data_IF_415458526024
#
_entry.id   IF_415458526024
#
_cell.length_a   1.000
_cell.length_b   1.000
_cell.length_c   1.000
_cell.angle_alpha   90.00
_cell.angle_beta   90.00
_cell.angle_gamma   90.00
#
_symmetry.space_group_name_H-M   'P 1'
#
loop_
_entity.id
_entity.type
_entity.pdbx_description
1 polymer ?
#
# COMPACT_ATOMS: atom_id res chain seq x y z
N UNK A 1 -4.05 16.37 23.50
CA UNK A 1 -4.13 14.97 22.22
C UNK A 1 -3.38 14.68 22.34
N UNK A 2 -3.64 13.22 22.66
CA UNK A 2 -3.40 12.11 22.92
C UNK A 2 -1.79 11.94 21.76
N UNK A 3 -0.89 11.02 22.49
CA UNK A 3 0.71 10.94 22.23
C UNK A 3 0.33 10.02 20.82
N UNK A 4 0.79 10.27 19.97
CA UNK A 4 0.66 9.18 18.49
C UNK A 4 1.98 8.13 18.73
N UNK A 5 1.80 7.11 19.10
CA UNK A 5 2.57 5.94 19.43
C UNK A 5 2.96 4.88 18.44
N UNK A 6 1.91 4.72 17.47
CA UNK A 6 1.81 3.94 15.97
C UNK A 6 1.71 5.26 14.75
N UNK A 7 2.73 4.54 13.99
CA UNK A 7 2.70 5.50 12.42
C UNK A 7 2.45 4.60 11.41
N UNK A 8 1.69 4.61 10.72
CA UNK A 8 1.43 3.72 9.43
C UNK A 8 1.61 4.53 8.23
N UNK A 9 2.51 3.94 7.25
CA UNK A 9 2.74 4.02 6.02
C UNK A 9 1.96 3.14 5.10
N UNK A 10 1.53 3.77 3.85
CA UNK A 10 1.02 3.17 2.79
C UNK A 10 2.46 3.17 1.71
N UNK A 11 2.24 2.41 0.27
CA UNK A 11 3.37 2.07 -0.26
C UNK A 11 3.84 3.18 -1.15
N UNK A 12 2.64 2.41 -2.25
CA UNK A 12 2.76 3.10 -3.87
C UNK A 12 2.39 4.62 -3.79
N UNK A 13 2.93 5.41 -4.12
CA UNK A 13 3.20 6.95 -4.65
C UNK A 13 3.33 7.18 -3.06
N UNK A 14 3.89 6.94 -2.32
CA UNK A 14 3.80 7.37 -0.90
C UNK A 14 5.03 6.73 -0.46
N UNK A 15 5.69 5.37 0.35
CA UNK A 15 7.51 5.63 0.62
C UNK A 15 8.08 5.20 -1.17
N UNK A 16 7.20 4.45 -2.04
CA UNK A 16 7.76 4.29 -3.35
C UNK A 16 7.26 5.43 -4.37
N UNK A 17 8.34 5.39 -5.61
CA UNK A 17 7.55 6.10 -6.56
C UNK A 17 7.22 5.12 -7.86
N UNK A 18 6.35 4.34 -7.85
CA UNK A 18 6.20 3.40 -8.27
C UNK A 18 4.16 3.02 -7.96
N UNK A 19 4.16 2.68 -9.10
CA UNK A 19 2.48 1.89 -9.14
C UNK A 19 2.61 0.72 -9.08
N UNK A 20 2.74 -0.25 -8.37
CA UNK A 20 3.13 -1.51 -8.34
C UNK A 20 1.73 -2.43 -9.26
N UNK A 21 0.52 -2.21 -9.72
CA UNK A 21 -0.77 -2.74 -10.00
C UNK A 21 -0.29 -2.96 -11.06
N UNK A 22 -0.12 -1.26 -11.91
CA UNK A 22 0.28 -0.83 -13.16
C UNK A 22 1.35 -1.61 -14.31
N UNK A 23 2.91 -1.29 -13.04
CA UNK A 23 3.66 -1.71 -13.50
C UNK A 23 3.95 -3.51 -13.63
N UNK A 24 3.41 -4.29 -13.14
CA UNK A 24 3.09 -5.54 -13.30
C UNK A 24 2.42 -6.04 -14.34
N UNK A 25 0.68 -5.35 -14.34
CA UNK A 25 0.34 -5.65 -15.33
C UNK A 25 0.68 -5.24 -16.95
N UNK A 26 0.98 -4.64 -16.97
CA UNK A 26 1.94 -3.89 -18.28
C UNK A 26 3.12 -5.43 -18.74
N UNK A 27 3.29 -5.62 -17.35
CA UNK A 27 5.10 -6.81 -17.93
C UNK A 27 4.37 -8.10 -17.92
N UNK A 28 3.30 -8.37 -17.33
CA UNK A 28 2.49 -9.17 -17.93
C UNK A 28 1.31 -9.21 -18.64
N UNK A 29 1.55 -8.40 -19.55
CA UNK A 29 0.96 -8.55 -20.79
C UNK A 29 -0.38 -8.13 -21.16
N UNK A 30 -0.69 -7.18 -20.12
CA UNK A 30 -2.09 -6.41 -20.27
C UNK A 30 -1.36 -5.10 -20.60
N UNK A 31 -2.05 -4.60 -21.88
CA UNK A 31 -2.04 -3.32 -22.24
C UNK A 31 -2.49 -2.34 -21.41
N UNK A 32 -2.05 -0.96 -22.09
CA UNK A 32 -2.06 -0.06 -20.76
C UNK A 32 -3.68 0.68 -21.36
N UNK A 33 -4.07 0.36 -22.38
CA UNK A 33 -5.51 0.85 -22.82
C UNK A 33 -6.73 -0.50 -21.76
N UNK A 34 -6.34 -1.26 -21.92
CA UNK A 34 -6.96 -2.28 -20.95
C UNK A 34 -7.07 -2.54 -19.57
N UNK A 35 -5.78 -2.40 -19.11
CA UNK A 35 -5.52 -1.81 -17.88
C UNK A 35 -6.39 -0.31 -17.34
N UNK A 36 -6.14 0.31 -17.55
CA UNK A 36 -7.43 1.45 -17.72
C UNK A 36 -8.51 1.43 -17.77
N UNK A 37 -8.66 0.52 -18.34
CA UNK A 37 -10.08 -0.09 -19.07
C UNK A 37 -11.04 -0.38 -17.83
N UNK A 38 -10.12 -1.35 -17.23
CA UNK A 38 -10.70 -2.72 -16.21
C UNK A 38 -10.71 -1.49 -14.88
N UNK A 39 -9.69 -0.81 -14.80
CA UNK A 39 -9.51 0.76 -13.68
C UNK A 39 -11.10 1.05 -13.70
N UNK A 40 -11.14 1.71 -14.74
CA UNK A 40 -12.29 2.88 -15.15
C UNK A 40 -13.70 2.12 -14.82
N UNK A 41 -13.92 0.73 -15.10
CA UNK A 41 -14.92 -0.24 -14.48
C UNK A 41 -14.71 -0.15 -13.04
N UNK A 42 -13.81 -0.54 -12.48
CA UNK A 42 -14.01 -0.93 -11.04
C UNK A 42 -13.90 1.39 -10.31
N UNK A 43 -13.43 1.82 -10.65
CA UNK A 43 -13.90 3.32 -10.46
C UNK A 43 -15.18 3.96 -10.23
N UNK A 44 -16.06 3.32 -11.41
CA UNK A 44 -17.47 3.65 -12.11
C UNK A 44 -18.61 2.75 -11.12
N UNK A 45 -18.34 1.49 -10.36
CA UNK A 45 -18.78 0.40 -10.07
C UNK A 45 -19.43 -0.35 -10.86
N UNK A 46 -18.98 -0.55 -12.27
CA UNK A 46 -19.52 -1.61 -13.13
C UNK A 46 -18.94 -2.62 -12.62
N UNK A 47 -17.56 -2.75 -12.32
CA UNK A 47 -17.37 -4.14 -11.82
C UNK A 47 -16.88 -3.75 -10.54
N UNK A 48 -16.75 -4.88 -9.04
CA UNK A 48 -16.41 -5.01 -7.86
C UNK A 48 -14.83 -5.05 -8.03
N UNK A 49 -14.33 -4.74 -6.92
CA UNK A 49 -13.02 -5.30 -6.38
C UNK A 49 -12.50 -6.35 -7.11
N UNK A 50 -13.26 -7.21 -6.44
CA UNK A 50 -12.78 -8.96 -6.28
C UNK A 50 -12.70 -9.07 -8.05
N UNK A 51 -14.39 -8.44 -8.91
CA UNK A 51 -14.30 -9.28 -10.51
C UNK A 51 -13.13 -8.13 -11.18
N UNK A 52 -12.56 -6.81 -10.56
CA UNK A 52 -11.36 -6.41 -11.18
C UNK A 52 -10.23 -7.60 -10.91
N UNK A 53 -9.98 -7.50 -9.69
CA UNK A 53 -8.64 -8.79 -9.91
C UNK A 53 -8.88 -9.68 -10.82
N UNK A 54 -10.08 -10.70 -10.56
CA UNK A 54 -10.41 -11.64 -11.62
C UNK A 54 -10.28 -11.50 -12.77
N UNK A 55 -10.29 -10.53 -13.37
CA UNK A 55 -10.00 -10.59 -14.84
C UNK A 55 -8.37 -9.77 -15.24
N UNK A 56 -7.86 -9.05 -14.34
CA UNK A 56 -6.81 -9.20 -14.16
C UNK A 56 -5.64 -10.47 -13.96
N UNK A 57 -5.87 -11.23 -13.09
CA UNK A 57 -5.49 -12.75 -13.33
C UNK A 57 -5.40 -13.72 -14.64
N UNK A 58 -7.03 -13.07 -15.28
CA UNK A 58 -7.10 -13.99 -16.41
C UNK A 58 -6.03 -13.98 -17.01
N UNK A 59 -5.26 -12.38 -17.80
CA UNK A 59 -4.57 -11.64 -18.22
C UNK A 59 -2.56 -12.72 -18.18
N UNK A 60 -2.79 -12.42 -16.44
CA UNK A 60 -1.63 -12.97 -16.06
C UNK A 60 -1.50 -14.33 -16.26
N UNK A 61 -2.76 -15.63 -15.98
CA UNK A 61 -2.52 -17.03 -16.24
C UNK A 61 -1.91 -17.30 -17.84
N UNK A 62 -2.48 -16.49 -18.75
CA UNK A 62 -2.25 -16.48 -20.14
C UNK A 62 -0.56 -16.04 -20.21
N UNK A 63 0.19 -15.55 -19.72
CA UNK A 63 1.68 -15.24 -19.54
C UNK A 63 2.11 -16.12 -19.62
N UNK A 64 3.31 -16.84 -20.18
CA UNK A 64 4.15 -17.63 -19.88
C UNK A 64 5.16 -17.45 -18.50
N UNK A 65 5.50 -16.00 -18.42
CA UNK A 65 6.14 -15.93 -16.90
C UNK A 65 5.60 -15.31 -15.82
N UNK A 66 4.12 -15.88 -15.83
CA UNK A 66 3.45 -15.40 -14.56
C UNK A 66 3.95 -16.29 -13.34
N UNK A 67 5.41 -16.35 -12.95
CA UNK A 67 5.69 -17.14 -12.07
C UNK A 67 6.39 -16.31 -10.64
N UNK A 68 6.56 -17.08 -9.28
CA UNK A 68 6.89 -16.11 -8.43
C UNK A 68 8.22 -15.12 -8.81
N UNK A 69 8.92 -16.15 -9.06
CA UNK A 69 10.45 -15.38 -9.92
C UNK A 69 10.50 -14.32 -10.37
N UNK A 70 9.74 -13.94 -11.60
CA UNK A 70 9.21 -13.15 -12.58
C UNK A 70 8.76 -11.87 -12.08
N UNK A 71 8.18 -12.56 -11.06
CA UNK A 71 6.63 -11.27 -10.56
C UNK A 71 7.59 -10.77 -9.48
N UNK A 72 8.27 -11.57 -8.99
CA UNK A 72 9.55 -10.99 -7.54
C UNK A 72 10.52 -9.79 -8.35
N UNK A 73 10.81 -10.69 -9.47
CA UNK A 73 12.01 -9.47 -10.33
C UNK A 73 11.23 -8.07 -10.73
N UNK A 74 10.20 -8.26 -11.25
CA UNK A 74 9.28 -7.20 -11.94
C UNK A 74 9.02 -6.34 -10.48
N UNK A 75 8.42 -7.15 -9.70
CA UNK A 75 7.99 -5.86 -8.20
C UNK A 75 9.57 -5.24 -7.95
N UNK A 76 10.81 -5.84 -7.45
CA UNK A 76 11.80 -5.28 -7.07
C UNK A 76 12.15 -3.90 -7.98
N UNK A 77 11.87 -3.64 -9.17
CA UNK A 77 12.34 -2.66 -9.74
C UNK A 77 11.57 -1.74 -9.27
N UNK A 78 11.94 -1.49 -8.25
CA UNK A 78 10.87 0.28 -7.39
C UNK A 78 12.16 1.31 -7.12
N UNK A 79 11.92 2.64 -6.55
CA UNK A 79 12.76 3.32 -6.16
C UNK A 79 11.98 4.06 -4.91
N UNK A 80 12.54 4.64 -4.16
CA UNK A 80 12.14 5.40 -2.52
C UNK A 80 11.81 6.59 -3.35
N UNK A 81 10.68 7.36 -2.82
CA UNK A 81 10.45 8.89 -2.73
C UNK A 81 11.45 9.76 -2.05
N UNK A 82 12.56 10.29 -2.30
CA UNK A 82 13.37 11.62 -1.82
C UNK A 82 13.03 11.38 -0.32
N UNK A 83 14.08 10.72 0.45
CA UNK A 83 13.69 11.18 2.01
C UNK A 83 13.29 10.18 2.84
N UNK A 84 12.18 9.35 2.04
CA UNK A 84 11.43 8.51 2.95
C UNK A 84 12.14 7.03 3.41
N UNK A 85 13.16 6.81 3.57
CA UNK A 85 14.54 5.51 4.10
C UNK A 85 14.81 6.92 5.20
N UNK A 86 15.29 8.11 5.32
CA UNK A 86 15.38 8.61 6.30
C UNK A 86 14.76 8.64 7.40
N UNK A 87 13.75 9.43 6.77
CA UNK A 87 12.30 9.65 7.74
C UNK A 87 11.86 8.23 8.31
N UNK A 88 11.95 7.36 8.09
CA UNK A 88 11.50 5.44 8.53
C UNK A 88 12.74 5.46 9.48
N UNK A 89 14.08 5.75 9.18
CA UNK A 89 14.72 5.84 10.10
C UNK A 89 14.62 6.61 11.35
N UNK A 90 14.57 7.60 11.13
CA UNK A 90 14.19 8.73 12.38
C UNK A 90 13.16 8.17 13.02
N UNK A 91 11.95 8.21 12.45
CA UNK A 91 10.49 7.49 13.36
C UNK A 91 10.73 6.23 14.37
N UNK A 92 11.51 5.78 13.45
CA UNK A 92 12.45 4.36 14.29
C UNK A 92 12.68 4.75 15.59
N UNK A 93 14.03 5.45 15.47
CA UNK A 93 15.09 6.48 16.40
C UNK A 93 14.39 7.02 17.37
N UNK A 94 13.39 7.35 17.24
CA UNK A 94 12.26 8.09 18.14
C UNK A 94 11.36 7.33 19.44
N UNK A 95 11.43 5.86 18.73
CA UNK A 95 10.42 4.94 19.50
C UNK A 95 9.31 5.03 19.01
N UNK A 96 8.29 5.57 17.33
CA UNK A 96 7.30 5.27 17.26
C UNK A 96 7.56 3.51 16.96
N UNK A 97 6.37 3.18 17.08
CA UNK A 97 6.19 1.73 16.04
C UNK A 97 5.74 2.48 14.53
N UNK A 98 6.47 1.54 14.00
CA UNK A 98 5.97 1.60 12.06
C UNK A 98 4.90 0.59 11.72
N UNK A 99 4.25 0.95 11.02
CA UNK A 99 3.83 -0.60 10.43
C UNK A 99 3.51 -0.26 8.78
N UNK A 100 3.42 -0.91 7.65
CA UNK A 100 3.23 -1.32 6.32
C UNK A 100 1.69 -1.52 6.05
N UNK A 101 0.81 -0.89 5.29
CA UNK A 101 -0.27 -1.19 5.00
C UNK A 101 -0.47 -0.94 3.85
N UNK A 102 -0.83 -1.57 2.24
CA UNK A 102 -1.05 -1.20 1.17
C UNK A 102 -2.11 -1.86 0.38
N UNK A 103 -2.95 -1.13 -0.29
CA UNK A 103 -3.69 -2.14 -1.24
C UNK A 103 -2.78 -2.85 -2.46
N UNK A 104 -1.55 -3.16 -1.98
CA UNK A 104 -0.69 -3.63 -3.26
C UNK A 104 -0.11 -5.05 -3.06
N UNK A 105 0.54 -5.92 -3.45
CA UNK A 105 0.90 -7.12 -3.52
C UNK A 105 1.84 -7.44 -1.85
N UNK A 106 1.63 -8.29 -1.77
CA UNK A 106 1.95 -9.22 -0.72
C UNK A 106 3.63 -9.38 -0.56
N UNK A 107 4.03 -10.17 -2.15
CA UNK A 107 5.40 -10.20 -2.29
C UNK A 107 5.65 -8.53 -2.34
N UNK A 108 5.31 -7.06 -2.89
CA UNK A 108 6.31 -6.02 -2.65
C UNK A 108 5.86 -5.23 -1.05
N UNK A 109 5.38 -5.37 -0.22
CA UNK A 109 5.02 -5.05 0.76
C UNK A 109 5.60 -5.63 1.73
N UNK A 110 5.92 -6.99 1.55
CA UNK A 110 6.65 -7.68 2.34
C UNK A 110 7.96 -7.34 1.95
N UNK A 111 8.68 -6.94 0.70
CA UNK A 111 10.02 -7.20 0.52
C UNK A 111 10.38 -5.50 0.88
N UNK A 112 9.27 -4.07 0.74
CA UNK A 112 9.97 -3.14 0.98
C UNK A 112 10.01 -3.37 2.33
N UNK A 113 8.70 -3.14 3.18
CA UNK A 113 9.21 -3.81 4.83
C UNK A 113 10.58 -4.13 5.14
N UNK A 114 10.92 -5.26 4.70
CA UNK A 114 11.84 -5.89 4.69
C UNK A 114 13.37 -4.73 4.85
N UNK A 115 13.52 -4.37 3.46
CA UNK A 115 14.25 -3.28 3.12
C UNK A 115 14.43 -2.37 4.67
N UNK A 116 13.09 -1.60 4.43
CA UNK A 116 13.63 -0.23 5.64
C UNK A 116 13.34 -0.79 7.00
N UNK A 117 13.49 -2.12 7.38
CA UNK A 117 13.17 -3.01 8.59
C UNK A 117 12.13 -2.38 9.25
N UNK A 118 10.73 -2.32 8.42
CA UNK A 118 9.54 -2.07 9.60
C UNK A 118 9.14 -3.74 9.44
N UNK A 119 9.29 -4.30 11.00
CA UNK A 119 8.76 -5.76 11.16
C UNK A 119 7.31 -6.21 11.09
N UNK A 120 6.21 -5.13 10.98
CA UNK A 120 5.22 -5.45 10.67
C UNK A 120 4.23 -4.59 9.39
N UNK A 121 3.61 -5.66 8.22
CA UNK A 121 3.11 -5.87 6.99
C UNK A 121 1.69 -5.71 6.90
N UNK A 122 1.14 -5.51 5.99
CA UNK A 122 -0.49 -6.02 5.74
C UNK A 122 -0.40 -5.82 3.98
N UNK A 123 -0.43 -6.70 3.31
CA UNK A 123 -1.04 -6.30 1.72
C UNK A 123 -2.70 -6.70 1.99
N UNK A 124 -2.81 -5.89 1.32
CA UNK A 124 -4.37 -6.27 0.71
C UNK A 124 -4.89 -7.43 -0.03
N UNK A 125 -4.16 -7.36 -1.18
CA UNK A 125 -3.90 -8.66 -2.04
C UNK A 125 -2.53 -9.71 -1.86
N UNK A 126 -2.88 -10.96 -1.71
CA UNK A 126 -2.07 -11.67 -1.84
C UNK A 126 -1.75 -13.50 -3.00
N UNK A 127 -0.80 -13.53 -3.80
CA UNK A 127 -0.24 -13.69 -4.73
C UNK A 127 -0.36 -15.36 -4.27
N UNK A 128 -0.89 -16.38 -4.84
CA UNK A 128 -1.22 -17.77 -4.80
C UNK A 128 -0.76 -18.30 -5.78
N UNK A 129 0.54 -19.35 -5.44
CA UNK A 129 1.64 -19.97 -6.42
C UNK A 129 1.39 -21.36 -5.98
N UNK A 130 1.02 -22.40 -7.15
CA UNK A 130 1.27 -23.70 -6.90
C UNK A 130 3.01 -24.28 -6.50
N UNK A 131 3.04 -25.73 -6.64
CA UNK A 131 4.39 -26.07 -6.22
C UNK A 131 5.12 -26.40 -7.17
N UNK A 132 5.13 -24.90 -8.03
CA UNK A 132 5.88 -25.58 -9.41
C UNK A 132 6.38 -23.83 -9.42
N UNK A 133 5.58 -22.95 -8.36
CA UNK A 133 5.92 -21.61 -8.41
C UNK A 133 4.91 -20.84 -9.40
N UNK A 134 4.32 -21.19 -9.91
CA UNK A 134 3.09 -21.08 -11.51
C UNK A 134 2.33 -19.61 -10.17
N UNK A 135 1.91 -18.88 -10.81
CA UNK A 135 0.86 -18.12 -10.10
C UNK A 135 -0.58 -18.67 -10.81
N UNK A 136 -1.59 -19.22 -9.24
CA UNK A 136 -2.82 -19.87 -9.97
C UNK A 136 -4.34 -18.73 -9.32
N UNK A 137 -3.34 -17.44 -8.40
CA UNK A 137 -4.86 -16.81 -7.99
C UNK A 137 -3.88 -15.73 -7.24
N UNK A 138 -4.91 -15.11 -7.13
CA UNK A 138 -4.83 -13.91 -6.36
C UNK A 138 -6.04 -13.82 -5.06
N UNK A 139 -5.94 -13.92 -3.59
CA UNK A 139 -6.71 -13.61 -2.50
C UNK A 139 -6.76 -12.38 -2.11
N UNK A 140 -8.19 -11.60 -2.27
CA UNK A 140 -8.10 -10.45 -1.68
C UNK A 140 -8.87 -10.16 -0.89
N UNK A 141 -8.70 -8.64 0.11
CA UNK A 141 -9.18 -8.53 1.08
C UNK A 141 -10.94 -7.70 1.00
N UNK A 142 -10.93 -7.52 0.01
CA UNK A 142 -12.08 -7.00 -0.65
C UNK A 142 -12.02 -5.36 -0.95
N UNK A 143 -12.57 -4.52 -0.56
CA UNK A 143 -12.52 -3.50 -0.80
C UNK A 143 -11.59 -2.57 -0.44
N UNK A 144 -10.13 -1.90 -1.20
CA UNK A 144 -9.29 -1.35 -0.23
C UNK A 144 -9.05 -0.64 0.68
N UNK A 145 -10.01 0.35 0.81
CA UNK A 145 -10.31 1.24 1.57
C UNK A 145 -10.92 0.90 3.02
N UNK A 146 -11.64 0.00 3.04
CA UNK A 146 -12.04 -0.43 4.08
C UNK A 146 -11.22 -2.01 4.68
N UNK A 147 -10.66 -2.32 3.78
CA UNK A 147 -9.44 -3.48 4.44
C UNK A 147 -8.02 -2.68 5.10
N UNK A 148 -7.94 -1.51 4.65
CA UNK A 148 -6.60 -0.79 5.06
C UNK A 148 -6.82 -0.31 6.20
N UNK A 149 -8.11 0.14 6.85
CA UNK A 149 -8.50 0.59 8.00
C UNK A 149 -8.49 -0.34 8.82
N UNK A 150 -9.02 -1.71 8.35
CA UNK A 150 -9.35 -2.86 9.54
C UNK A 150 -7.95 -3.40 9.65
N UNK A 151 -6.92 -3.52 8.69
CA UNK A 151 -6.01 -4.48 8.90
C UNK A 151 -5.17 -3.34 9.92
N UNK A 152 -4.99 -1.40 9.57
CA UNK A 152 -4.76 -0.93 11.36
C UNK A 152 -5.02 -1.02 12.49
N UNK A 153 -6.47 -1.07 12.30
CA UNK A 153 -7.40 -1.55 13.61
C UNK A 153 -6.79 -3.39 14.15
N UNK A 154 -6.59 -4.13 13.46
CA UNK A 154 -6.04 -5.38 14.20
C UNK A 154 -4.18 -5.07 14.40
N UNK A 155 -3.44 -3.95 13.95
CA UNK A 155 -2.76 -4.07 14.42
C UNK A 155 -2.40 -2.87 15.71
N UNK A 156 -3.99 -2.31 15.65
CA UNK A 156 -3.96 -1.31 16.99
C UNK A 156 -4.37 -2.59 18.23
N UNK A 157 -5.22 -2.94 18.06
CA UNK A 157 -5.68 -4.45 18.92
C UNK A 157 -4.31 -5.32 19.47
N UNK A 158 -3.60 -5.97 18.44
CA UNK A 158 -2.55 -6.66 18.43
C UNK A 158 -1.50 -5.92 19.62
N UNK A 159 -1.16 -4.63 19.45
CA UNK A 159 -0.10 -3.81 20.36
C UNK A 159 -1.02 -3.23 21.47
N UNK A 160 -2.29 -3.20 21.74
CA UNK A 160 -2.94 -2.50 22.49
C UNK A 160 -2.84 -0.93 22.67
N UNK A 161 -3.10 -0.06 21.39
CA UNK A 161 -2.79 1.06 20.74
C UNK A 161 -4.35 1.49 20.40
N UNK A 162 -4.69 2.57 21.16
CA UNK A 162 -5.62 3.68 20.49
C UNK A 162 -5.97 3.84 19.23
N UNK A 163 -6.87 3.51 18.53
CA UNK A 163 -6.31 4.34 16.82
C UNK A 163 -6.56 5.72 16.87
N UNK A 164 -7.04 6.67 17.72
CA UNK A 164 -6.57 7.69 18.18
C UNK A 164 -5.25 8.42 18.41
N UNK A 165 -3.91 6.93 18.88
CA UNK A 165 -2.82 7.32 19.34
C UNK A 165 -2.21 7.21 18.00
N UNK A 166 -2.66 6.82 16.73
CA UNK A 166 -2.05 6.42 15.77
C UNK A 166 -2.32 7.36 14.74
N UNK A 167 -1.25 7.43 13.84
CA UNK A 167 -1.27 8.44 12.55
C UNK A 167 -0.73 7.65 11.07
N UNK A 168 -1.37 8.29 10.08
CA UNK A 168 -1.33 7.52 8.55
C UNK A 168 -0.38 8.41 7.66
N UNK A 169 0.60 8.09 7.04
CA UNK A 169 1.04 9.00 6.35
C UNK A 169 0.87 8.05 4.94
N UNK A 170 0.33 8.70 3.91
CA UNK A 170 -0.42 8.18 2.29
C UNK A 170 -0.73 9.09 1.51
N UNK A 171 -1.55 8.93 0.51
CA UNK A 171 -1.30 9.34 -0.63
C UNK A 171 -2.80 9.51 -1.48
N UNK A 172 -3.25 8.62 -1.35
CA UNK A 172 -4.49 8.15 -2.11
C UNK A 172 -5.92 8.05 -1.42
N UNK A 173 -6.72 7.81 -2.30
CA UNK A 173 -8.07 7.91 -2.01
C UNK A 173 -8.56 6.94 -0.80
N UNK A 174 -7.70 5.84 -1.27
CA UNK A 174 -7.83 4.39 -0.48
C UNK A 174 -8.02 3.92 1.10
N UNK A 175 -7.00 5.64 1.53
CA UNK A 175 -6.69 5.95 3.09
C UNK A 175 -7.32 6.57 3.09
N UNK A 176 -8.18 7.10 2.93
CA UNK A 176 -9.16 8.28 3.87
C UNK A 176 -9.77 7.73 4.65
N UNK A 177 -10.55 6.27 4.97
CA UNK A 177 -10.87 5.77 5.81
C UNK A 177 -9.63 5.87 7.33
N UNK A 178 -8.43 5.13 6.85
CA UNK A 178 -7.39 5.34 7.67
C UNK A 178 -7.23 6.85 8.91
N UNK A 179 -7.71 7.70 7.68
CA UNK A 179 -7.50 9.06 7.90
C UNK A 179 -8.75 9.40 8.65
N UNK A 180 -9.96 9.52 9.05
CA UNK A 180 -10.99 9.57 9.38
C UNK A 180 -10.69 8.53 11.06
N UNK A 181 -10.59 7.46 11.11
CA UNK A 181 -10.57 6.45 12.07
C UNK A 181 -9.09 7.08 12.78
N UNK A 182 -8.43 7.39 12.32
CA UNK A 182 -6.97 7.75 13.47
C UNK A 182 -7.44 9.71 13.71
N UNK A 183 -7.87 10.42 13.09
CA UNK A 183 -7.83 11.96 13.08
C UNK A 183 -6.81 12.22 12.66
N UNK A 184 -4.86 11.38 12.32
CA UNK A 184 -4.31 12.18 11.92
C UNK A 184 -3.22 11.47 10.95
N UNK A 185 -4.56 11.58 9.95
CA UNK A 185 -4.12 11.62 8.47
C UNK A 185 -2.32 12.42 7.81
N UNK A 186 -1.74 11.90 7.68
CA UNK A 186 -0.56 13.31 6.81
C UNK A 186 -0.53 12.94 5.52
N UNK A 187 -0.46 13.97 4.68
CA UNK A 187 -0.58 13.49 2.81
C UNK A 187 0.42 14.53 2.19
N UNK A 188 0.87 13.93 1.02
CA UNK A 188 1.73 14.99 0.79
C UNK A 188 1.23 16.34 -0.23
N UNK A 189 1.97 17.60 -0.16
CA UNK A 189 1.07 18.96 -0.65
C UNK A 189 0.95 18.31 -2.78
N UNK A 190 -0.22 18.57 -3.04
CA UNK A 190 -0.82 18.07 -4.41
C UNK A 190 -1.81 16.55 -4.62
N UNK A 191 -1.44 15.98 -3.11
CA UNK A 191 -2.57 14.92 -3.26
C UNK A 191 -3.78 15.34 -3.41
N UNK A 192 -4.63 14.36 -3.80
CA UNK A 192 -6.11 14.24 -4.30
C UNK A 192 -6.66 14.11 -2.64
N UNK A 193 -5.98 14.09 -1.52
CA UNK A 193 -6.73 13.86 -0.31
C UNK A 193 -6.24 14.63 0.73
N UNK A 194 -5.43 15.76 0.21
CA UNK A 194 -5.13 16.75 1.15
C UNK A 194 -6.20 17.94 2.04
N UNK A 195 -7.49 17.74 1.82
CA UNK A 195 -8.72 17.91 2.72
C UNK A 195 -8.75 17.34 3.83
N UNK A 196 -8.79 16.39 3.60
CA UNK A 196 -8.94 14.95 4.57
C UNK A 196 -7.99 15.36 5.67
N UNK A 197 -6.50 15.44 5.57
CA UNK A 197 -5.54 15.50 6.13
C UNK A 197 -5.65 16.07 7.27
N UNK A 198 -4.84 15.67 8.57
CA UNK A 198 -4.81 16.49 9.55
C UNK A 198 -3.41 17.27 9.42
N UNK A 199 -2.25 16.81 8.39
CA UNK A 199 -1.23 17.54 8.09
C UNK A 199 -1.04 17.41 6.25
N UNK A 200 -0.85 18.36 5.75
CA UNK A 200 -0.15 18.37 4.60
C UNK A 200 1.56 18.63 4.48
N UNK A 201 2.26 17.95 4.09
CA UNK A 201 3.68 18.05 4.30
C UNK A 201 3.92 18.50 2.85
N UNK A 202 5.64 18.83 2.75
CA UNK A 202 5.84 18.96 0.91
C UNK A 202 6.99 17.87 0.98
N UNK A 203 7.37 17.14 1.75
CA UNK A 203 8.72 16.29 1.78
C UNK A 203 8.60 15.44 3.12
N UNK A 204 9.68 13.98 2.98
CA UNK A 204 9.39 13.47 4.05
C UNK A 204 10.44 14.46 5.27
N UNK A 205 11.21 15.33 5.05
CA UNK A 205 11.33 15.95 5.93
C UNK A 205 10.65 16.67 6.96
N UNK A 206 9.70 17.02 6.64
CA UNK A 206 9.05 17.63 7.11
C UNK A 206 7.75 16.64 8.40
N UNK A 207 8.24 15.57 8.39
CA UNK A 207 7.74 14.56 9.19
C UNK A 207 8.41 14.79 10.87
N UNK A 208 9.83 15.25 10.63
CA UNK A 208 10.52 15.50 11.69
C UNK A 208 10.20 16.72 12.12
N UNK A 209 9.26 17.58 12.04
CA UNK A 209 8.61 18.44 12.99
C UNK A 209 6.89 18.10 13.23
N UNK A 210 6.80 17.29 12.99
CA UNK A 210 5.37 16.74 13.11
C UNK A 210 5.33 15.43 14.56
N UNK A 211 6.14 14.88 14.34
CA UNK A 211 6.47 13.74 15.20
C UNK A 211 8.02 13.94 15.74
#
# INVERSE_FOLDING_TARGET
>A
MNKIKLICFDLDDTLINTNSWKNLSVALGVSAEEDRRLYLEYKSGEITYDEWNDKVLEYYLKHKDSNRKNITEILSHYTYIKGAQDAVSYLKSKGYRLVLISGSIDILVNMVAQDLGIQYSKANNTFVFDDEDRLIGIHSGGNDVLAKASHLESFCEMFGIDIKECACVADGANDIEMFIRTGHGVTFKGSNIENEAWKVINSFEDLKNIF
#
